data_IF_019059126556
#
_entry.id   IF_019059126556
#
_cell.length_a   1.000
_cell.length_b   1.000
_cell.length_c   1.000
_cell.angle_alpha   90.00
_cell.angle_beta   90.00
_cell.angle_gamma   90.00
#
_symmetry.space_group_name_H-M   'P 1'
#
loop_
_entity.id
_entity.type
_entity.pdbx_description
1 polymer ?
#
# COMPACT_ATOMS: atom_id res chain seq x y z
N UNK A 1 10.88 -21.58 80.14
CA UNK A 1 10.25 -22.72 79.01
C UNK A 1 9.96 -21.59 77.94
N UNK A 2 10.64 -21.59 77.23
CA UNK A 2 9.93 -20.18 76.15
C UNK A 2 10.38 -21.12 74.94
N UNK A 3 8.85 -21.80 74.54
CA UNK A 3 8.28 -22.12 73.06
C UNK A 3 8.47 -20.99 72.30
N UNK A 4 9.86 -20.83 70.85
CA UNK A 4 9.85 -19.83 70.08
C UNK A 4 8.97 -20.77 68.70
N UNK A 5 8.19 -20.10 67.99
CA UNK A 5 6.75 -20.69 67.09
C UNK A 5 7.86 -20.06 65.84
N UNK A 6 8.90 -20.80 64.84
CA UNK A 6 9.46 -20.52 63.69
C UNK A 6 8.09 -20.42 62.79
N UNK A 7 7.49 -19.36 62.37
CA UNK A 7 7.02 -19.37 60.67
C UNK A 7 7.55 -19.27 60.22
N UNK A 8 7.49 -20.41 59.25
CA UNK A 8 8.12 -20.75 57.72
C UNK A 8 6.92 -19.86 57.19
N UNK A 9 7.25 -18.74 56.28
CA UNK A 9 6.89 -18.28 55.46
C UNK A 9 7.56 -19.03 53.59
N UNK A 10 6.79 -19.88 53.59
CA UNK A 10 7.00 -19.68 51.94
C UNK A 10 6.37 -19.02 50.75
N UNK A 11 7.57 -18.30 50.34
CA UNK A 11 7.27 -17.25 49.18
C UNK A 11 6.95 -18.43 47.95
N UNK A 12 5.75 -18.41 47.66
CA UNK A 12 4.78 -19.27 46.47
C UNK A 12 5.62 -18.14 45.77
N UNK A 13 6.76 -18.21 44.99
CA UNK A 13 6.80 -17.43 43.60
C UNK A 13 5.86 -18.24 42.03
N UNK A 14 4.62 -17.80 42.19
CA UNK A 14 4.36 -18.00 41.02
C UNK A 14 4.75 -17.36 39.86
N UNK A 15 5.35 -18.53 38.80
CA UNK A 15 5.72 -18.10 37.83
C UNK A 15 4.68 -16.97 37.00
N UNK A 16 4.64 -15.74 37.03
CA UNK A 16 4.15 -14.88 35.94
C UNK A 16 4.36 -15.56 34.63
N UNK A 17 3.65 -16.60 33.99
CA UNK A 17 3.84 -16.67 32.56
C UNK A 17 3.71 -15.31 31.81
N UNK A 18 4.72 -14.63 31.80
CA UNK A 18 4.62 -13.64 30.71
C UNK A 18 4.49 -14.39 29.39
N UNK A 19 3.65 -14.48 28.90
CA UNK A 19 3.77 -15.09 27.46
C UNK A 19 4.70 -14.06 26.44
N UNK A 20 5.99 -14.40 26.36
CA UNK A 20 6.77 -14.42 25.08
C UNK A 20 6.42 -13.72 23.97
N UNK A 21 5.27 -12.90 23.44
CA UNK A 21 4.92 -12.76 22.05
C UNK A 21 5.74 -12.37 21.71
N UNK A 22 6.02 -13.07 20.44
CA UNK A 22 7.41 -13.10 19.69
C UNK A 22 7.26 -11.80 18.83
N UNK A 23 8.37 -11.01 19.51
CA UNK A 23 8.51 -9.54 18.56
C UNK A 23 8.13 -10.03 16.84
N UNK A 24 7.93 -10.62 15.92
CA UNK A 24 7.34 -10.71 14.76
C UNK A 24 5.78 -10.77 14.87
N UNK A 25 5.20 -11.94 15.48
CA UNK A 25 3.81 -11.95 16.47
C UNK A 25 3.47 -10.64 16.27
N UNK A 26 3.76 -9.52 17.03
CA UNK A 26 3.77 -8.13 17.63
C UNK A 26 3.45 -7.70 16.06
N UNK A 27 4.57 -7.41 15.50
CA UNK A 27 4.47 -6.51 14.75
C UNK A 27 3.44 -7.00 13.83
N UNK A 28 3.43 -8.49 13.44
CA UNK A 28 2.12 -8.56 12.08
C UNK A 28 0.55 -8.24 12.74
N UNK A 29 0.23 -8.83 14.03
CA UNK A 29 -0.75 -8.19 14.72
C UNK A 29 -1.49 -6.67 14.18
N UNK A 30 -0.06 -5.60 14.74
CA UNK A 30 -0.24 -4.16 14.38
C UNK A 30 -0.66 -4.33 12.70
N UNK A 31 -0.02 -4.81 11.71
CA UNK A 31 -0.03 -4.30 10.46
C UNK A 31 -1.39 -4.94 10.03
N UNK A 32 -1.91 -6.57 10.38
CA UNK A 32 -3.06 -6.54 10.01
C UNK A 32 -4.25 -6.04 10.83
N UNK A 33 -4.35 -5.23 11.83
CA UNK A 33 -5.54 -4.55 12.71
C UNK A 33 -5.11 -2.90 12.20
N UNK A 34 -4.45 -2.41 11.48
CA UNK A 34 -4.29 -1.58 10.76
C UNK A 34 -5.00 -1.28 9.38
N UNK A 35 -4.46 -2.53 8.79
CA UNK A 35 -5.15 -3.08 7.65
C UNK A 35 -6.61 -3.09 7.47
N UNK A 36 -7.36 -3.66 8.95
CA UNK A 36 -8.82 -3.89 8.83
C UNK A 36 -9.41 -2.62 9.27
N UNK A 37 -9.07 -1.68 9.55
CA UNK A 37 -9.18 -0.26 9.43
C UNK A 37 -9.49 0.20 8.59
N UNK A 38 -8.91 0.06 7.06
CA UNK A 38 -8.76 0.46 5.91
C UNK A 38 -10.21 -0.06 5.51
N UNK A 39 -10.85 1.29 5.05
CA UNK A 39 -12.14 1.55 4.66
C UNK A 39 -13.10 1.81 5.29
N UNK A 40 -14.49 2.46 4.86
CA UNK A 40 -15.79 3.30 5.09
C UNK A 40 -15.93 2.08 6.42
N UNK A 41 -16.32 3.16 7.65
CA UNK A 41 -17.11 2.99 8.88
C UNK A 41 -16.26 2.23 10.17
N UNK A 42 -14.84 2.40 10.17
CA UNK A 42 -14.46 2.47 11.11
C UNK A 42 -14.91 3.37 12.42
N UNK A 43 -14.66 2.67 13.65
CA UNK A 43 -15.08 3.17 15.08
C UNK A 43 -14.14 4.38 15.41
N UNK A 44 -14.46 4.52 16.44
CA UNK A 44 -13.76 6.08 16.92
C UNK A 44 -12.38 4.50 17.51
N UNK A 45 -12.46 3.75 18.41
CA UNK A 45 -11.93 2.80 18.88
C UNK A 45 -10.40 2.42 17.99
N UNK A 46 -11.09 2.27 16.67
CA UNK A 46 -10.34 1.69 15.31
C UNK A 46 -9.74 3.32 15.07
N UNK A 47 -10.23 4.39 14.61
CA UNK A 47 -9.30 5.32 14.56
C UNK A 47 -8.29 6.03 15.16
N UNK A 48 -8.84 5.56 16.65
CA UNK A 48 -7.59 6.17 17.90
C UNK A 48 -6.28 5.01 17.75
N UNK A 49 -7.00 3.74 17.34
CA UNK A 49 -5.59 2.60 17.10
C UNK A 49 -4.85 2.91 16.26
N UNK A 50 -5.41 3.17 14.94
CA UNK A 50 -5.06 3.90 13.46
C UNK A 50 -3.69 4.63 13.98
N UNK A 51 -4.16 5.94 14.69
CA UNK A 51 -3.38 7.52 15.03
C UNK A 51 -1.89 6.91 15.89
N UNK A 52 -2.75 5.80 16.96
CA UNK A 52 -1.88 5.41 18.06
C UNK A 52 -0.58 4.31 17.26
N UNK A 53 -0.75 3.84 15.78
CA UNK A 53 0.01 2.97 15.45
C UNK A 53 0.92 3.51 14.30
N UNK A 54 0.61 5.00 13.88
CA UNK A 54 1.25 5.64 12.76
C UNK A 54 2.57 6.63 13.09
N UNK A 55 3.31 6.82 12.36
CA UNK A 55 4.01 8.02 13.07
C UNK A 55 3.94 9.60 11.98
N UNK A 56 4.87 10.42 11.97
CA UNK A 56 4.22 11.36 11.19
C UNK A 56 4.79 11.11 9.61
N UNK A 57 5.67 10.23 9.09
CA UNK A 57 6.40 9.64 8.09
C UNK A 57 5.83 9.34 7.28
N UNK A 58 5.00 7.95 8.11
CA UNK A 58 3.95 7.01 7.83
C UNK A 58 2.51 7.93 6.92
N UNK A 59 1.89 8.87 7.91
CA UNK A 59 1.18 9.50 7.28
C UNK A 59 1.50 10.61 5.88
N UNK A 60 2.84 10.97 6.01
CA UNK A 60 3.46 11.38 4.80
C UNK A 60 3.31 11.67 3.53
N UNK A 61 3.41 9.63 3.46
CA UNK A 61 2.98 8.92 2.34
C UNK A 61 1.63 9.51 1.49
N UNK A 62 0.76 9.79 2.37
CA UNK A 62 -0.80 9.93 2.11
C UNK A 62 -0.55 11.53 2.09
N UNK A 63 -0.10 12.39 1.85
CA UNK A 63 -0.23 13.75 2.13
C UNK A 63 -0.40 14.47 3.00
N UNK A 64 -0.60 13.80 4.57
CA UNK A 64 -1.15 14.23 5.92
C UNK A 64 0.49 14.18 6.73
N UNK A 65 1.01 15.57 6.51
CA UNK A 65 2.63 15.96 7.55
C UNK A 65 2.30 15.54 8.54
N UNK A 66 1.57 15.57 9.66
CA UNK A 66 1.62 14.57 10.78
C UNK A 66 0.25 13.88 11.17
N UNK A 67 0.69 12.70 12.17
CA UNK A 67 -0.69 12.19 12.94
C UNK A 67 -1.80 13.14 12.95
N UNK A 68 -1.38 14.36 13.38
CA UNK A 68 -2.42 15.24 13.85
C UNK A 68 -3.07 15.85 12.37
N UNK A 69 -2.90 16.28 11.52
CA UNK A 69 -3.45 16.15 10.35
C UNK A 69 -4.37 15.03 9.72
N UNK A 70 -3.62 13.93 9.78
CA UNK A 70 -4.59 12.58 9.64
C UNK A 70 -5.77 12.60 10.45
N UNK A 71 -5.96 12.83 11.79
CA UNK A 71 -6.69 12.85 13.02
C UNK A 71 -7.52 13.80 12.71
N UNK A 72 -7.14 15.11 11.77
CA UNK A 72 -8.28 15.80 11.37
C UNK A 72 -9.14 16.03 10.63
N UNK A 73 -8.73 14.57 9.75
CA UNK A 73 -9.74 14.17 8.36
C UNK A 73 -9.50 12.89 8.20
N UNK A 74 -9.65 12.04 9.86
CA UNK A 74 -9.51 10.41 9.65
C UNK A 74 -10.09 9.88 8.95
N UNK A 75 -11.09 10.08 8.15
CA UNK A 75 -12.01 9.06 6.93
C UNK A 75 -11.15 8.90 5.65
N UNK A 76 -10.82 10.34 5.53
CA UNK A 76 -9.86 10.43 4.37
C UNK A 76 -8.46 9.91 4.15
N UNK A 77 -7.94 10.23 5.21
CA UNK A 77 -6.75 9.57 5.83
C UNK A 77 -6.44 8.12 5.58
N UNK A 78 -7.22 7.49 6.31
CA UNK A 78 -7.61 5.89 6.36
C UNK A 78 -7.82 5.35 5.11
N UNK A 79 -8.39 5.76 3.87
CA UNK A 79 -8.92 5.69 2.74
C UNK A 79 -10.18 5.01 2.66
N UNK A 80 -11.12 4.76 1.73
CA UNK A 80 -11.98 4.05 1.38
C UNK A 80 -12.35 3.10 0.78
N UNK A 81 -11.23 2.53 0.74
CA UNK A 81 -11.51 1.13 -0.24
C UNK A 81 -10.66 -0.40 1.08
N UNK A 82 -11.70 -0.73 1.44
CA UNK A 82 -11.84 -2.16 2.09
C UNK A 82 -10.64 -3.56 1.28
N UNK A 83 -9.36 -3.48 2.51
CA UNK A 83 -8.35 -4.19 1.96
C UNK A 83 -8.41 -5.83 2.83
N UNK A 84 -8.94 -6.82 1.67
CA UNK A 84 -8.81 -8.20 3.11
C UNK A 84 -7.52 -8.57 3.57
N UNK A 85 -8.12 -9.72 4.50
CA UNK A 85 -7.12 -9.47 5.57
C UNK A 85 -5.50 -9.61 4.88
N UNK A 86 -4.46 -8.63 4.79
CA UNK A 86 -3.03 -9.02 4.08
C UNK A 86 -2.25 -10.75 4.75
N UNK A 87 -1.61 -11.10 3.94
CA UNK A 87 -0.70 -12.26 3.76
C UNK A 87 0.43 -11.62 4.35
N UNK A 88 1.49 -12.20 5.07
CA UNK A 88 2.26 -12.13 5.68
C UNK A 88 3.43 -12.91 4.61
N UNK A 89 4.43 -11.87 4.10
CA UNK A 89 5.67 -12.55 2.71
C UNK A 89 6.43 -13.18 3.38
N UNK A 90 7.34 -11.69 3.86
CA UNK A 90 8.30 -11.49 4.71
C UNK A 90 8.35 -10.82 6.03
N UNK A 91 9.61 -10.97 7.09
CA UNK A 91 9.13 -10.19 8.15
C UNK A 91 10.18 -10.31 8.84
N UNK A 92 11.30 -9.02 9.41
CA UNK A 92 12.69 -9.27 9.74
C UNK A 92 12.24 -8.12 11.20
N UNK A 93 12.40 -8.78 12.31
CA UNK A 93 12.88 -7.88 13.06
C UNK A 93 14.26 -7.32 13.38
N UNK A 94 14.86 -6.69 14.16
CA UNK A 94 15.96 -5.95 14.47
C UNK A 94 15.89 -4.61 15.68
N UNK A 95 15.97 -5.36 16.82
CA UNK A 95 15.32 -4.37 17.43
C UNK A 95 14.58 -3.92 17.81
N UNK A 96 14.37 -2.21 17.55
CA UNK A 96 13.04 -1.59 17.51
C UNK A 96 12.93 -1.01 16.36
N UNK A 97 13.58 -1.79 15.11
CA UNK A 97 12.92 -2.41 13.87
C UNK A 97 12.57 -3.10 13.37
N UNK A 98 11.04 -3.11 12.30
CA UNK A 98 10.91 -4.55 11.69
C UNK A 98 10.72 -3.98 10.52
N UNK A 99 11.08 -4.51 9.55
CA UNK A 99 10.27 -4.55 7.72
C UNK A 99 9.81 -5.76 7.52
N UNK A 100 8.38 -5.77 6.87
CA UNK A 100 7.44 -6.51 6.39
C UNK A 100 7.17 -6.29 4.94
N UNK A 101 7.09 -7.20 4.40
CA UNK A 101 6.86 -7.43 2.60
C UNK A 101 4.93 -8.56 3.16
N UNK A 102 3.97 -7.66 2.90
CA UNK A 102 2.10 -8.18 2.97
C UNK A 102 2.29 -7.88 1.80
N UNK A 103 1.16 -8.98 1.25
CA UNK A 103 0.51 -8.97 0.31
C UNK A 103 -1.29 -8.96 0.62
N UNK A 104 -1.86 -8.11 0.12
CA UNK A 104 -3.72 -7.69 0.39
C UNK A 104 -4.35 -7.92 -0.63
N UNK A 105 -5.52 -8.28 -0.69
CA UNK A 105 -6.51 -7.72 -2.18
C UNK A 105 -7.68 -6.77 -1.77
N UNK A 106 -7.62 -5.96 -2.85
CA UNK A 106 -8.57 -5.22 -3.10
C UNK A 106 -9.79 -5.57 -4.49
N UNK A 107 -10.67 -4.49 -4.16
CA UNK A 107 -11.85 -4.54 -5.32
C UNK A 107 -11.94 -3.45 -5.80
N UNK A 108 -11.87 -3.01 -7.27
CA UNK A 108 -12.10 -2.22 -8.09
C UNK A 108 -13.14 -1.44 -7.89
N UNK A 109 -13.78 -0.41 -8.29
CA UNK A 109 -14.63 0.50 -8.67
C UNK A 109 -15.89 -0.52 -9.23
N UNK A 110 -15.10 -1.23 -10.88
CA UNK A 110 -15.46 -1.93 -11.52
C UNK A 110 -16.13 -3.21 -11.29
N UNK A 111 -15.64 -3.69 -9.74
CA UNK A 111 -15.79 -5.14 -9.53
C UNK A 111 -14.43 -6.10 -9.57
N UNK A 112 -13.30 -5.67 -10.27
CA UNK A 112 -12.43 -6.45 -10.72
C UNK A 112 -11.68 -6.59 -9.16
N UNK A 113 -11.17 -7.42 -8.98
CA UNK A 113 -10.25 -7.90 -7.83
C UNK A 113 -8.82 -7.90 -8.56
N UNK A 114 -8.29 -7.20 -7.28
CA UNK A 114 -6.40 -7.41 -7.47
C UNK A 114 -5.69 -7.51 -6.75
N UNK A 115 -4.22 -7.64 -6.69
CA UNK A 115 -3.37 -8.31 -5.45
C UNK A 115 -2.43 -6.82 -5.10
N UNK A 116 -2.26 -6.27 -3.98
CA UNK A 116 -1.59 -5.18 -4.29
C UNK A 116 -0.41 -5.85 -2.89
N UNK A 117 1.13 -5.43 -2.98
CA UNK A 117 2.40 -5.68 -2.38
C UNK A 117 2.58 -4.75 -1.58
N UNK A 118 2.51 -4.41 -0.31
CA UNK A 118 3.47 -3.82 0.35
C UNK A 118 4.54 -3.99 0.73
N UNK A 119 5.51 -2.76 1.26
CA UNK A 119 6.73 -2.97 2.22
C UNK A 119 7.03 -1.99 2.93
N UNK A 120 6.79 -2.54 4.39
CA UNK A 120 6.81 -1.46 5.51
C UNK A 120 7.86 -1.47 6.42
N UNK A 121 8.10 -0.48 6.87
CA UNK A 121 8.80 -0.36 7.94
C UNK A 121 7.94 -0.09 9.24
N UNK A 122 8.48 -0.81 10.15
CA UNK A 122 7.59 -0.27 11.79
C UNK A 122 8.96 0.06 12.67
N UNK A 123 8.19 1.38 13.53
CA UNK A 123 9.53 1.36 14.79
C UNK A 123 8.82 0.93 15.73
N UNK A 124 9.78 0.56 16.96
CA UNK A 124 8.89 0.73 18.18
C UNK A 124 9.02 1.89 18.98
N UNK A 125 8.38 2.95 19.55
CA UNK A 125 8.14 4.20 20.51
C UNK A 125 7.40 3.55 21.37
N UNK A 126 8.12 3.87 22.46
CA UNK A 126 7.54 4.06 24.01
C UNK A 126 7.48 2.09 24.25
N UNK A 127 7.44 1.62 23.65
CA UNK A 127 6.63 -0.16 23.70
C UNK A 127 5.65 -0.40 22.93
N UNK A 128 5.36 0.42 21.81
CA UNK A 128 4.52 0.27 20.80
C UNK A 128 5.02 0.13 19.53
N UNK A 129 4.83 -0.70 18.13
CA UNK A 129 4.83 -0.66 17.13
C UNK A 129 4.28 0.16 16.50
N UNK A 130 5.00 0.76 15.76
CA UNK A 130 4.31 2.03 14.66
C UNK A 130 4.49 2.00 13.14
N UNK A 131 3.95 2.01 12.23
CA UNK A 131 4.02 2.14 11.04
C UNK A 131 4.71 3.18 10.28
N UNK A 132 6.02 3.44 9.73
CA UNK A 132 6.84 4.34 9.91
C UNK A 132 7.01 4.95 8.55
N UNK A 133 7.25 3.92 7.58
CA UNK A 133 6.63 3.76 5.85
C UNK A 133 5.98 2.77 5.47
N UNK A 134 5.44 3.18 4.07
CA UNK A 134 4.95 2.37 3.77
C UNK A 134 5.39 2.30 2.01
N UNK A 135 5.72 1.02 1.13
CA UNK A 135 5.89 1.67 -0.44
C UNK A 135 4.86 0.43 -0.97
N UNK A 136 5.03 0.41 -2.08
CA UNK A 136 4.53 -0.92 -3.03
C UNK A 136 5.69 -1.53 -3.68
N UNK A 137 5.41 -2.99 -2.72
CA UNK A 137 6.22 -3.85 -2.76
C UNK A 137 6.21 -4.81 -3.99
N UNK A 138 7.07 -5.65 -4.34
CA UNK A 138 7.38 -6.07 -5.72
C UNK A 138 6.33 -7.71 -5.77
N UNK A 139 6.03 -7.54 -6.98
CA UNK A 139 5.17 -9.17 -7.69
C UNK A 139 6.20 -10.29 -7.85
N UNK A 140 5.89 -11.68 -7.75
CA UNK A 140 6.64 -12.49 -7.98
C UNK A 140 6.58 -12.33 -9.91
N UNK A 141 7.50 -12.16 -10.32
CA UNK A 141 7.95 -12.33 -11.15
C UNK A 141 7.90 -13.82 -11.95
N UNK A 142 7.04 -13.84 -12.94
CA UNK A 142 7.25 -15.22 -13.72
C UNK A 142 8.63 -15.47 -14.42
N UNK A 143 9.16 -16.73 -14.37
CA UNK A 143 10.61 -16.98 -15.26
C UNK A 143 10.28 -16.92 -16.49
N UNK A 144 10.57 -16.09 -17.52
CA UNK A 144 11.32 -15.94 -18.60
C UNK A 144 10.15 -14.08 -19.32
N UNK A 145 9.78 -13.64 -18.32
CA UNK A 145 8.97 -12.76 -18.39
C UNK A 145 9.72 -11.39 -18.36
N UNK A 146 10.12 -10.60 -19.59
CA UNK A 146 10.55 -9.78 -19.51
C UNK A 146 10.13 -8.20 -18.60
N UNK A 147 11.00 -7.62 -17.96
CA UNK A 147 10.71 -6.54 -17.49
C UNK A 147 10.82 -5.19 -18.46
N UNK A 148 9.89 -4.44 -18.71
CA UNK A 148 9.40 -3.02 -19.58
C UNK A 148 9.67 -2.13 -18.14
N UNK A 149 10.92 -1.30 -17.83
CA UNK A 149 10.93 0.09 -17.50
C UNK A 149 10.13 1.02 -17.89
N UNK A 150 9.49 1.27 -16.87
CA UNK A 150 8.13 2.24 -16.33
C UNK A 150 8.81 3.60 -15.44
N UNK A 151 8.92 4.67 -16.19
CA UNK A 151 9.64 5.83 -14.76
C UNK A 151 8.40 6.64 -14.80
N UNK A 152 8.06 6.74 -13.38
CA UNK A 152 7.07 8.11 -13.03
C UNK A 152 7.66 9.13 -12.72
N UNK A 153 7.60 10.01 -13.51
CA UNK A 153 8.05 11.66 -13.45
C UNK A 153 6.61 12.48 -13.06
N UNK A 154 6.80 13.80 -12.47
CA UNK A 154 5.98 14.43 -12.14
C UNK A 154 4.72 14.54 -13.49
N UNK A 155 3.57 14.10 -13.13
CA UNK A 155 2.22 14.12 -13.71
C UNK A 155 2.50 13.32 -15.60
N UNK A 156 3.64 12.16 -15.67
CA UNK A 156 4.41 11.73 -16.55
C UNK A 156 4.49 10.24 -16.87
N UNK A 157 3.74 9.42 -17.36
CA UNK A 157 4.87 8.23 -17.18
C UNK A 157 5.80 8.16 -18.35
N UNK A 158 6.51 7.79 -18.56
CA UNK A 158 8.12 7.39 -19.66
C UNK A 158 8.48 5.85 -19.17
N UNK A 159 8.51 5.41 -20.90
CA UNK A 159 9.49 4.16 -20.99
C UNK A 159 10.75 3.82 -21.29
N UNK A 160 11.55 3.15 -21.17
CA UNK A 160 13.01 3.35 -21.78
C UNK A 160 13.04 1.83 -22.08
N UNK A 161 13.32 1.93 -23.52
CA UNK A 161 13.44 2.87 -24.45
C UNK A 161 11.73 3.43 -24.69
N UNK A 162 11.40 4.38 -25.14
CA UNK A 162 10.24 4.97 -25.65
C UNK A 162 9.55 4.57 -26.68
N UNK A 163 10.53 3.87 -27.25
CA UNK A 163 9.38 2.69 -28.68
C UNK A 163 9.15 1.70 -28.02
N UNK A 164 9.03 1.34 -26.94
CA UNK A 164 8.16 -0.27 -26.38
C UNK A 164 7.25 0.22 -27.08
N UNK A 165 7.19 -1.72 -27.46
CA UNK A 165 6.06 -2.07 -28.05
C UNK A 165 5.70 -3.38 -27.30
N UNK A 166 4.98 -3.44 -26.57
CA UNK A 166 4.31 -4.48 -25.48
C UNK A 166 3.39 -5.46 -26.57
N UNK A 167 3.86 -6.50 -26.19
CA UNK A 167 2.75 -7.91 -26.73
C UNK A 167 2.29 -8.57 -26.02
N UNK A 168 1.41 -9.14 -26.42
CA UNK A 168 0.14 -10.19 -25.79
C UNK A 168 1.10 -11.24 -24.85
N UNK A 169 0.40 -11.90 -24.15
CA UNK A 169 0.80 -12.72 -23.15
C UNK A 169 1.38 -12.06 -21.91
N UNK A 170 2.15 -12.87 -21.18
CA UNK A 170 2.72 -12.65 -20.21
C UNK A 170 3.48 -11.45 -19.59
N UNK A 171 3.50 -10.28 -19.04
CA UNK A 171 3.90 -8.63 -18.99
C UNK A 171 4.72 -8.72 -17.70
N UNK A 172 5.26 -7.84 -17.97
CA UNK A 172 5.77 -7.10 -16.60
C UNK A 172 6.25 -5.95 -16.72
N UNK A 173 6.20 -4.64 -15.74
CA UNK A 173 6.38 -3.66 -15.34
C UNK A 173 7.69 -3.47 -14.47
N UNK A 174 8.77 -3.00 -14.41
CA UNK A 174 9.87 -2.29 -13.74
C UNK A 174 9.59 -0.72 -13.70
N UNK A 175 8.73 -0.39 -12.38
CA UNK A 175 8.34 1.18 -12.02
C UNK A 175 9.42 1.46 -11.49
N UNK A 176 10.03 2.59 -11.20
CA UNK A 176 10.51 3.70 -10.63
C UNK A 176 9.87 4.73 -10.81
N UNK A 177 9.82 5.54 -9.37
CA UNK A 177 9.42 6.77 -9.22
C UNK A 177 10.75 8.00 -9.56
N UNK A 178 10.55 8.86 -10.34
CA UNK A 178 11.63 9.75 -10.30
C UNK A 178 11.25 11.50 -10.05
N UNK A 179 10.08 11.43 -9.50
CA UNK A 179 9.05 12.60 -9.09
C UNK A 179 9.34 12.69 -8.01
N UNK A 180 9.09 13.64 -7.30
CA UNK A 180 9.55 14.17 -6.02
C UNK A 180 7.83 14.37 -5.16
N UNK A 181 6.80 13.40 -5.84
CA UNK A 181 5.88 13.34 -5.27
C UNK A 181 5.79 11.47 -5.52
N UNK A 182 4.45 11.44 -4.49
CA UNK A 182 4.14 9.73 -4.28
C UNK A 182 3.43 9.55 -5.64
N UNK A 183 3.24 8.51 -6.08
CA UNK A 183 2.55 8.13 -7.68
C UNK A 183 2.32 6.66 -7.43
N UNK A 184 0.90 6.58 -7.92
CA UNK A 184 0.83 4.71 -8.31
C UNK A 184 0.34 4.94 -9.64
N UNK A 185 0.92 3.61 -10.14
CA UNK A 185 0.64 3.31 -11.55
C UNK A 185 -0.35 2.36 -11.84
N UNK A 186 -1.77 2.79 -12.02
CA UNK A 186 -2.46 1.80 -12.38
C UNK A 186 -2.96 0.93 -13.40
N UNK A 187 -2.82 0.20 -13.93
CA UNK A 187 -3.07 -0.44 -15.44
C UNK A 187 -4.81 -0.98 -15.79
N UNK A 188 -5.15 -0.27 -16.78
CA UNK A 188 -6.63 -0.31 -17.40
C UNK A 188 -6.43 -1.16 -18.65
N UNK A 189 -7.40 -1.98 -18.77
CA UNK A 189 -7.49 -2.51 -20.18
C UNK A 189 -8.97 -1.78 -20.42
N UNK A 190 -9.14 -1.12 -21.95
CA UNK A 190 -10.00 -0.11 -22.24
C UNK A 190 -10.76 -1.06 -23.62
N UNK A 191 -11.81 -1.71 -22.78
CA UNK A 191 -13.34 -2.61 -23.42
C UNK A 191 -13.77 -2.44 -24.50
N UNK A 192 -14.41 -0.97 -24.65
CA UNK A 192 -14.83 -0.08 -25.44
C UNK A 192 -14.43 0.97 -26.45
N UNK A 193 -14.66 1.15 -27.46
CA UNK A 193 -14.34 2.01 -28.44
C UNK A 193 -14.74 3.60 -27.70
N UNK A 194 -13.95 3.94 -27.26
CA UNK A 194 -13.97 5.54 -26.33
C UNK A 194 -13.18 6.08 -25.96
N UNK A 195 -13.67 7.05 -25.60
CA UNK A 195 -12.54 8.08 -25.01
C UNK A 195 -12.01 7.56 -23.54
N UNK A 196 -11.30 7.36 -22.96
CA UNK A 196 -10.63 6.70 -21.79
C UNK A 196 -12.00 7.88 -20.67
N UNK A 197 -11.42 9.04 -20.72
CA UNK A 197 -11.38 10.15 -19.76
C UNK A 197 -13.67 9.70 -19.83
N UNK A 198 -14.47 9.79 -20.96
CA UNK A 198 -15.63 9.55 -20.77
C UNK A 198 -16.09 8.13 -19.92
N UNK A 199 -15.42 6.84 -20.43
CA UNK A 199 -15.45 5.78 -19.67
C UNK A 199 -14.79 6.19 -18.01
N UNK A 200 -14.24 6.89 -17.94
CA UNK A 200 -13.80 7.35 -16.26
C UNK A 200 -15.11 7.82 -15.49
N UNK A 201 -15.25 9.03 -15.80
CA UNK A 201 -16.51 9.57 -16.30
C UNK A 201 -17.97 9.43 -15.64
N UNK A 202 -18.35 7.93 -16.34
CA UNK A 202 -19.27 7.00 -16.33
C UNK A 202 -19.13 5.94 -15.36
N UNK A 203 -18.08 5.50 -15.08
CA UNK A 203 -17.48 4.59 -14.12
C UNK A 203 -18.53 3.11 -14.77
N UNK A 204 -17.98 2.92 -15.92
CA UNK A 204 -18.88 1.88 -17.02
C UNK A 204 -17.58 0.56 -16.54
N UNK A 205 -18.32 -0.23 -15.97
CA UNK A 205 -17.52 -1.63 -15.95
C UNK A 205 -17.38 -2.12 -17.17
N UNK A 206 -18.33 -2.00 -17.85
CA UNK A 206 -18.19 -2.74 -19.22
C UNK A 206 -17.07 -2.31 -19.89
N UNK A 207 -16.72 -0.78 -19.82
CA UNK A 207 -16.11 0.16 -20.65
C UNK A 207 -14.30 0.26 -20.42
N UNK A 208 -14.06 -0.60 -18.84
CA UNK A 208 -13.03 -0.16 -18.51
C UNK A 208 -12.52 -1.59 -17.38
N UNK A 209 -11.66 -2.35 -17.65
CA UNK A 209 -11.38 -3.32 -16.40
C UNK A 209 -9.51 -2.91 -15.82
N UNK A 210 -9.62 -3.11 -14.49
CA UNK A 210 -8.32 -3.03 -13.66
C UNK A 210 -7.69 -4.68 -13.72
N UNK A 211 -6.52 -4.36 -14.13
CA UNK A 211 -5.85 -5.52 -14.23
C UNK A 211 -4.53 -5.52 -13.19
N UNK A 212 -3.85 -4.22 -12.65
CA UNK A 212 -2.86 -4.39 -11.79
C UNK A 212 -2.58 -2.89 -11.26
N UNK A 213 -2.66 -3.06 -10.45
CA UNK A 213 -1.98 -1.27 -9.37
C UNK A 213 -0.69 -1.82 -8.20
N UNK A 214 0.10 -0.46 -8.71
CA UNK A 214 1.31 -0.38 -7.35
C UNK A 214 1.38 0.83 -7.09
N UNK A 215 0.79 0.81 -5.82
CA UNK A 215 1.03 2.20 -4.90
C UNK A 215 1.21 1.99 -3.67
N UNK A 216 1.48 2.57 -2.70
CA UNK A 216 2.12 4.32 -2.93
C UNK A 216 3.34 4.03 -3.78
N UNK A 217 3.91 4.51 -4.76
CA UNK A 217 5.63 4.13 -4.71
C UNK A 217 5.86 5.95 -4.65
N UNK A 218 6.83 5.60 -4.11
CA UNK A 218 7.09 7.23 -2.91
C UNK A 218 8.25 7.56 -3.77
N UNK A 219 8.74 8.60 -3.23
CA UNK A 219 9.67 9.56 -4.16
C UNK A 219 11.63 8.64 -4.14
N UNK A 220 11.91 8.27 -5.22
CA UNK A 220 12.80 7.34 -5.34
C UNK A 220 12.63 5.39 -4.86
N UNK A 221 11.50 5.36 -4.84
CA UNK A 221 11.30 3.80 -4.96
C UNK A 221 11.10 3.34 -6.18
N UNK A 222 11.52 2.11 -5.88
CA UNK A 222 11.20 1.18 -7.58
C UNK A 222 9.66 -0.14 -6.92
N UNK A 223 9.19 -0.80 -8.13
CA UNK A 223 8.53 -1.66 -7.55
C UNK A 223 7.91 -2.78 -8.80
N UNK A 224 7.78 -3.93 -8.56
CA UNK A 224 7.56 -4.69 -10.02
C UNK A 224 5.99 -5.27 -9.86
N UNK A 225 5.49 -4.99 -11.28
CA UNK A 225 4.39 -5.41 -11.87
C UNK A 225 4.29 -6.30 -12.60
N UNK A 226 3.64 -7.58 -12.37
CA UNK A 226 3.07 -8.72 -13.06
C UNK A 226 2.09 -8.67 -13.19
N UNK A 227 1.75 -9.06 -14.77
CA UNK A 227 0.55 -9.05 -15.33
C UNK A 227 0.43 -10.31 -15.75
N UNK A 228 -0.39 -11.15 -15.63
CA UNK A 228 -0.19 -12.52 -15.54
C UNK A 228 -0.47 -12.86 -17.47
N UNK A 229 -1.30 -11.75 -17.63
CA UNK A 229 -2.09 -12.32 -19.08
C UNK A 229 -2.42 -11.12 -19.63
N UNK A 230 -1.28 -10.24 -20.77
CA UNK A 230 -2.17 -9.09 -21.84
C UNK A 230 -2.67 -9.83 -23.33
N UNK A 231 -4.08 -8.99 -23.40
CA UNK A 231 -4.83 -9.85 -24.83
C UNK A 231 -4.28 -8.32 -25.67
N UNK A 232 -4.80 -8.92 -27.30
CA UNK A 232 -4.70 -7.38 -27.70
C UNK A 232 -5.73 -6.77 -27.53
N UNK A 233 -4.97 -5.53 -27.62
CA UNK A 233 -6.47 -4.78 -27.58
C UNK A 233 -5.60 -3.10 -26.82
N UNK A 234 -6.58 -2.17 -26.51
CA UNK A 234 -5.95 -0.57 -25.86
C UNK A 234 -6.22 -1.15 -24.62
N UNK A 235 -5.12 -0.48 -23.95
CA UNK A 235 -4.77 -0.18 -22.57
C UNK A 235 -4.12 1.34 -22.14
N UNK A 236 -4.45 1.50 -20.97
CA UNK A 236 -3.77 2.68 -20.35
C UNK A 236 -3.18 2.68 -18.99
N UNK A 237 -2.12 3.00 -18.69
CA UNK A 237 -1.71 3.33 -16.94
C UNK A 237 -2.12 5.08 -17.08
N UNK A 238 -2.82 4.86 -15.54
CA UNK A 238 -3.58 6.36 -15.02
C UNK A 238 -3.12 6.35 -13.27
N UNK A 239 -2.46 7.13 -12.92
CA UNK A 239 -2.65 7.49 -11.54
C UNK A 239 -3.48 9.02 -11.56
N UNK A 240 -4.40 7.94 -9.77
CA UNK A 240 -5.67 8.67 -9.74
C UNK A 240 -5.18 9.94 -8.30
N UNK A 241 -4.05 9.65 -7.96
CA UNK A 241 -4.01 10.63 -6.48
C UNK A 241 -3.94 11.95 -6.30
N UNK A 242 -3.52 12.62 -5.93
CA UNK A 242 -4.37 13.69 -5.56
C UNK A 242 -2.48 14.44 -5.95
N UNK A 243 -2.73 15.96 -6.48
CA UNK A 243 -1.77 16.78 -6.31
C UNK A 243 -1.86 17.26 -5.38
N UNK A 244 0.01 16.63 -4.45
CA UNK A 244 0.35 17.23 -3.34
C UNK A 244 0.99 18.62 -2.82
N UNK A 245 1.30 19.00 -4.11
CA UNK A 245 2.03 20.44 -4.43
C UNK A 245 0.97 21.20 -4.26
N UNK A 246 -0.78 20.85 -4.04
CA UNK A 246 -1.19 22.21 -3.94
C UNK A 246 -1.48 22.33 -2.68
N UNK A 247 -1.59 23.54 -2.23
CA UNK A 247 -2.04 24.07 -0.50
C UNK A 247 -3.23 23.16 -0.24
N UNK A 248 -2.92 22.16 0.89
CA UNK A 248 -3.39 21.40 2.18
C UNK A 248 -3.27 19.63 1.32
N UNK A 249 -2.60 19.54 0.14
CA UNK A 249 -2.19 17.87 -0.44
C UNK A 249 -3.10 17.98 -1.38
N UNK A 250 -4.44 18.67 -1.83
CA UNK A 250 -5.64 18.29 -2.15
C UNK A 250 -5.84 18.85 -3.54
N UNK A 251 -4.57 18.59 -4.00
CA UNK A 251 -4.86 18.67 -5.85
C UNK A 251 -5.87 18.46 -6.47
N UNK A 252 -5.54 18.81 -8.00
CA UNK A 252 -6.36 17.85 -8.82
C UNK A 252 -5.98 16.85 -8.75
N UNK A 253 -6.66 15.24 -9.31
CA UNK A 253 -5.59 14.24 -9.58
C UNK A 253 -4.65 14.22 -10.39
N UNK A 254 -3.76 13.36 -10.32
CA UNK A 254 -2.26 13.20 -11.67
C UNK A 254 -2.92 13.00 -13.08
N UNK A 255 -4.09 12.28 -13.00
CA UNK A 255 -4.40 12.24 -14.55
C UNK A 255 -5.24 13.33 -14.81
N UNK A 256 -5.71 14.20 -14.23
CA UNK A 256 -6.30 15.12 -14.79
C UNK A 256 -5.37 16.18 -15.20
N UNK A 257 -4.09 16.20 -14.45
CA UNK A 257 -2.62 16.81 -14.91
C UNK A 257 -1.98 16.46 -16.20
N UNK A 258 -2.33 15.24 -16.28
CA UNK A 258 -1.52 14.49 -17.56
C UNK A 258 -1.00 13.13 -17.57
N UNK A 259 -1.09 12.78 -16.20
CA UNK A 259 -0.14 11.54 -15.63
C UNK A 259 -1.09 10.15 -16.57
N UNK A 260 -1.47 10.27 -17.21
CA UNK A 260 -1.97 9.06 -18.06
C UNK A 260 -1.10 8.92 -19.46
N UNK A 261 -1.32 7.32 -19.93
CA UNK A 261 -0.63 6.60 -21.61
C UNK A 261 -1.17 6.05 -21.73
N UNK A 262 -1.81 6.21 -22.54
CA UNK A 262 -2.81 5.28 -24.11
C UNK A 262 -1.71 4.10 -24.76
N UNK A 263 -1.77 2.77 -24.77
CA UNK A 263 -1.18 2.49 -25.62
C UNK A 263 -1.49 0.60 -26.17
N UNK A 264 -2.00 0.38 -27.23
CA UNK A 264 -1.63 -0.33 -28.05
C UNK A 264 -0.70 -2.25 -27.34
N UNK A 265 -1.42 -3.09 -27.20
CA UNK A 265 -0.98 -4.71 -27.41
C UNK A 265 -1.21 -5.21 -28.41
N UNK A 266 -0.63 -5.71 -28.93
CA UNK A 266 -0.53 -6.77 -30.01
C UNK A 266 -0.71 -8.13 -30.08
#
# INVERSE_FOLDING_TARGET
>A
MLKTILLLLTLSCFPLLIACTNSEDEVFEVVTKMASIVGPGGTQDDHDYYLEHITDNFNSTWGYPTVADCAADIEECIGDSPLDPPKKQTLKVDGNTATITVAATEQSPTGDTFKLVFDLTLVKQDGVWKGDTITAGDDKIPSGVDLVPLELNEMLFSYDPTDVRIKSGKFAFHIENKGDQVHEAVLLHIKKDAPLVELMETRDPEGVGFLGVKVPVIPGADAKMAIPELESGRYALICFLPDQSAPGGEGPPHFALGMVSEFEVE
#
